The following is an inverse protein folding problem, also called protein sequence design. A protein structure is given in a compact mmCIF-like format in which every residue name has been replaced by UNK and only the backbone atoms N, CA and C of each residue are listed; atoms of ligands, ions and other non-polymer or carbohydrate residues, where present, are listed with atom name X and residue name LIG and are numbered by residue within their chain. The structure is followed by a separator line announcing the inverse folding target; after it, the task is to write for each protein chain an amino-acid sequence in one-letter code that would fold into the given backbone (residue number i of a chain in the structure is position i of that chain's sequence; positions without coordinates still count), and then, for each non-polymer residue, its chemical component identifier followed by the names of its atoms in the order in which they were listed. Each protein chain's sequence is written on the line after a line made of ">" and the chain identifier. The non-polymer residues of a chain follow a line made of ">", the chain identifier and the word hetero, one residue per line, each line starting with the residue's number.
data_IF_941479547584
#
_entry.id   IF_941479547584
#
_cell.length_a   1.000
_cell.length_b   1.000
_cell.length_c   1.000
_cell.angle_alpha   90.00
_cell.angle_beta   90.00
_cell.angle_gamma   90.00
#
_symmetry.space_group_name_H-M   'P 1'
#
loop_
_entity.id
_entity.type
_entity.pdbx_description
1 polymer ?
#
# COMPACT_ATOMS: atom_id res chain seq x y z
N UNK A 1 -12.24 -11.91 5.69
CA UNK A 1 -11.91 -10.77 5.64
C UNK A 1 -12.00 -9.88 6.51
N UNK A 2 -11.63 -9.13 7.52
CA UNK A 2 -11.63 -8.50 8.82
C UNK A 2 -11.77 -7.14 8.72
N UNK A 3 -12.38 -6.77 7.74
CA UNK A 3 -12.53 -5.07 7.60
C UNK A 3 -11.47 -4.08 8.06
N UNK A 4 -10.26 -4.28 7.79
CA UNK A 4 -9.49 -3.20 8.76
C UNK A 4 -9.16 -2.11 7.20
N UNK A 5 -9.36 -0.95 8.05
CA UNK A 5 -8.71 0.18 7.05
C UNK A 5 -7.12 0.03 7.25
N UNK A 6 -7.20 0.53 5.99
CA UNK A 6 -5.20 0.47 6.47
C UNK A 6 -4.53 2.32 5.28
N UNK A 7 -4.15 3.00 5.58
CA UNK A 7 -3.80 4.08 5.19
C UNK A 7 -2.28 3.56 4.06
N UNK A 8 -2.55 4.30 2.80
CA UNK A 8 -2.33 3.60 1.69
C UNK A 8 -1.13 4.33 1.12
N UNK A 9 -0.19 5.44 2.02
CA UNK A 9 0.60 5.98 1.70
C UNK A 9 1.89 5.37 2.69
N UNK A 10 1.45 4.82 3.76
CA UNK A 10 2.39 3.81 4.91
C UNK A 10 1.85 2.23 5.31
N UNK A 11 0.80 1.72 5.05
CA UNK A 11 0.31 0.54 4.91
C UNK A 11 0.11 -0.20 6.45
N UNK A 12 0.09 0.91 6.78
CA UNK A 12 -0.60 0.79 8.60
C UNK A 12 -2.07 0.78 8.84
N UNK A 13 -2.34 -0.22 9.15
CA UNK A 13 -3.53 -0.14 10.23
C UNK A 13 -4.17 0.27 10.70
N UNK A 14 -4.90 0.94 10.48
CA UNK A 14 -5.46 1.82 11.64
C UNK A 14 -5.95 2.35 12.85
N UNK A 15 -6.79 0.32 12.97
CA UNK A 15 -7.65 -0.02 13.80
C UNK A 15 -6.50 -1.14 15.00
N UNK A 16 -5.34 -1.43 14.32
CA UNK A 16 -4.73 -2.91 14.56
C UNK A 16 -3.12 -2.30 14.60
N UNK A 17 -2.26 -1.34 15.49
CA UNK A 17 -0.88 -1.01 15.19
C UNK A 17 -0.23 -2.29 15.12
N UNK A 18 -0.14 -3.31 15.21
CA UNK A 18 0.92 -4.57 15.30
C UNK A 18 0.57 -4.97 13.57
N UNK A 19 -0.64 -4.79 12.65
CA UNK A 19 -0.63 -4.69 11.28
C UNK A 19 -0.13 -3.69 10.05
N UNK A 20 0.66 -3.91 9.79
CA UNK A 20 1.32 -3.21 8.45
C UNK A 20 1.79 -4.47 7.10
N UNK A 21 1.09 -3.31 5.96
CA UNK A 21 1.17 -4.34 4.87
C UNK A 21 2.18 -2.97 3.99
N UNK A 22 3.26 -3.70 2.89
CA UNK A 22 4.36 -3.42 2.45
C UNK A 22 3.63 -2.19 1.13
N UNK A 23 3.98 -0.91 0.64
CA UNK A 23 3.64 -0.05 0.00
C UNK A 23 4.89 -0.01 -1.37
N UNK A 24 4.13 -0.10 -2.32
CA UNK A 24 5.13 -0.38 -3.57
C UNK A 24 5.31 1.64 -3.96
N UNK A 25 6.24 1.77 -4.96
CA UNK A 25 6.51 2.91 -5.38
C UNK A 25 5.98 3.06 -6.45
N UNK A 26 4.86 3.73 -6.71
CA UNK A 26 4.05 3.46 -8.54
C UNK A 26 4.19 4.59 -9.19
N UNK A 27 3.87 5.01 -10.63
CA UNK A 27 4.00 6.09 -11.39
C UNK A 27 3.03 5.92 -12.37
N UNK A 28 2.26 6.71 -13.05
CA UNK A 28 1.23 6.77 -14.27
C UNK A 28 2.07 7.43 -15.04
N UNK A 29 2.28 6.47 -16.00
CA UNK A 29 2.81 7.16 -17.32
C UNK A 29 2.07 6.55 -18.11
N UNK A 30 1.50 7.32 -19.62
CA UNK A 30 0.86 6.85 -20.94
C UNK A 30 -0.66 6.26 -20.80
N UNK A 31 -0.82 6.77 -18.97
CA UNK A 31 -2.59 5.73 -19.20
C UNK A 31 -1.94 4.42 -18.31
N UNK A 32 -0.91 4.31 -18.19
CA UNK A 32 -0.18 2.31 -17.72
C UNK A 32 -0.35 3.05 -15.90
N UNK A 33 -0.49 2.30 -15.62
CA UNK A 33 0.46 2.16 -13.99
C UNK A 33 1.41 1.16 -14.06
N UNK A 34 2.89 1.47 -13.24
CA UNK A 34 3.93 0.94 -12.92
C UNK A 34 3.96 0.51 -11.54
N UNK A 35 4.54 -0.51 -11.46
CA UNK A 35 5.12 -0.48 -9.83
C UNK A 35 6.95 -0.87 -9.76
N UNK A 36 7.29 -0.36 -8.92
CA UNK A 36 8.60 -0.71 -8.52
C UNK A 36 8.40 -1.49 -8.10
N UNK A 37 9.17 -2.95 -8.20
CA UNK A 37 9.23 -3.95 -7.62
C UNK A 37 10.53 -3.61 -6.50
N UNK A 38 10.60 -4.11 -5.26
CA UNK A 38 11.65 -4.38 -4.49
C UNK A 38 12.44 -5.67 -4.21
N UNK A 39 13.41 -5.60 -4.28
CA UNK A 39 14.03 -6.72 -3.77
C UNK A 39 13.86 -7.25 -1.99
#
# INVERSE_FOLDING_TARGET
>A
MHGWPFDLRTGQCETNPNAKVDCFETKVEDGEVFVRLTE
#
